data_IF_912963687278
#
_entry.id   IF_912963687278
#
_cell.length_a   1.000
_cell.length_b   1.000
_cell.length_c   1.000
_cell.angle_alpha   90.00
_cell.angle_beta   90.00
_cell.angle_gamma   90.00
#
_symmetry.space_group_name_H-M   'P 1'
#
loop_
_entity.id
_entity.type
_entity.pdbx_description
1 polymer ?
#
# COMPACT_ATOMS: atom_id res chain seq x y z
N UNK A 1 -7.74 -8.45 17.82
CA UNK A 1 -7.12 -8.19 17.14
C UNK A 1 -6.87 -6.75 16.39
N UNK A 2 -6.71 -5.48 17.05
CA UNK A 2 -6.99 -4.44 16.32
C UNK A 2 -5.59 -4.23 15.03
N UNK A 3 -6.51 -4.15 13.99
CA UNK A 3 -6.36 -4.40 12.97
C UNK A 3 -4.79 -2.78 12.62
N UNK A 4 -3.64 -3.20 13.07
CA UNK A 4 -2.56 -2.35 13.16
C UNK A 4 -2.59 -1.60 11.41
N UNK A 5 -3.05 -0.74 10.95
CA UNK A 5 -3.26 0.14 9.91
C UNK A 5 -1.96 0.02 9.14
N UNK A 6 -1.68 0.04 7.91
CA UNK A 6 -0.33 0.21 7.41
C UNK A 6 0.17 1.85 7.20
N UNK A 7 1.17 1.14 7.56
CA UNK A 7 2.21 2.76 7.95
C UNK A 7 2.53 3.36 6.55
N UNK A 8 2.20 4.50 6.24
CA UNK A 8 2.73 5.67 5.08
C UNK A 8 3.35 6.47 5.19
N UNK A 9 4.54 6.69 4.79
CA UNK A 9 4.90 8.09 4.81
C UNK A 9 4.73 8.73 3.29
N UNK A 10 4.81 9.86 3.39
CA UNK A 10 5.03 11.41 2.92
C UNK A 10 6.07 12.26 2.78
N UNK A 11 6.71 12.41 1.88
CA UNK A 11 8.09 12.79 1.96
C UNK A 11 8.62 13.75 0.60
N UNK A 12 7.79 15.25 1.39
CA UNK A 12 7.82 16.10 0.24
C UNK A 12 8.06 17.52 1.36
N UNK A 13 9.32 18.41 0.60
CA UNK A 13 9.37 19.43 1.42
C UNK A 13 8.52 20.76 1.34
N UNK A 14 7.69 20.78 0.29
CA UNK A 14 6.12 21.47 0.22
C UNK A 14 5.50 20.93 1.50
N UNK A 15 5.47 21.44 2.65
CA UNK A 15 4.83 21.02 4.03
C UNK A 15 3.04 21.27 3.33
N UNK A 16 2.52 21.98 2.39
CA UNK A 16 1.34 22.14 2.42
C UNK A 16 0.65 20.80 0.90
N UNK A 17 1.90 20.89 0.15
CA UNK A 17 1.10 19.66 -0.59
C UNK A 17 1.32 18.11 -0.11
N UNK A 18 2.11 18.24 1.04
CA UNK A 18 2.14 16.99 1.75
C UNK A 18 0.80 16.45 3.08
N UNK A 19 0.82 17.37 3.72
CA UNK A 19 -0.68 17.96 4.36
C UNK A 19 -2.13 17.50 3.92
N UNK A 20 -2.40 18.19 2.70
CA UNK A 20 -3.25 18.24 1.83
C UNK A 20 -3.40 16.17 1.14
N UNK A 21 -1.95 15.92 0.73
CA UNK A 21 -2.27 14.52 0.22
C UNK A 21 -2.42 13.99 1.45
N UNK A 22 -1.71 13.69 2.54
CA UNK A 22 -2.20 13.31 3.72
C UNK A 22 -3.82 12.85 3.48
N UNK A 23 -4.25 14.55 4.14
CA UNK A 23 -5.57 14.54 4.13
C UNK A 23 -6.73 13.58 2.94
N UNK A 24 -6.07 14.15 2.23
CA UNK A 24 -7.21 13.44 1.07
C UNK A 24 -7.05 11.30 1.43
N UNK A 25 -5.63 11.06 1.24
CA UNK A 25 -5.94 9.86 1.83
C UNK A 25 -6.14 9.23 2.63
N UNK A 26 -6.32 9.97 4.04
CA UNK A 26 -6.83 9.71 5.19
C UNK A 26 -8.15 9.68 5.07
N UNK A 27 -8.90 10.45 4.43
CA UNK A 27 -10.43 10.96 4.19
C UNK A 27 -10.92 9.53 3.08
N UNK A 28 -9.71 8.95 2.46
CA UNK A 28 -10.38 7.86 1.33
C UNK A 28 -10.21 6.50 1.93
N UNK A 29 -8.91 6.32 2.96
CA UNK A 29 -8.75 4.77 3.29
C UNK A 29 -9.07 5.00 4.91
N UNK A 30 -9.27 5.61 5.36
CA UNK A 30 -9.78 5.72 6.97
C UNK A 30 -8.75 5.48 7.51
N UNK A 31 -9.31 4.50 8.57
CA UNK A 31 -7.71 3.63 9.66
C UNK A 31 -7.45 2.29 9.05
N UNK A 32 -7.45 2.47 7.69
CA UNK A 32 -6.38 1.46 6.98
C UNK A 32 -5.36 1.76 6.77
N UNK A 33 -4.68 3.13 7.57
CA UNK A 33 -3.59 3.66 6.93
C UNK A 33 -3.42 4.40 8.17
N UNK A 34 -1.84 4.88 8.40
CA UNK A 34 -1.37 5.51 9.18
C UNK A 34 -0.62 6.08 8.55
N UNK A 35 -0.77 7.47 7.93
CA UNK A 35 0.30 8.80 7.86
C UNK A 35 1.03 9.55 8.33
N UNK A 36 2.14 9.78 8.11
CA UNK A 36 3.13 10.97 8.40
C UNK A 36 3.92 11.25 8.00
N UNK A 37 4.20 12.72 7.63
CA UNK A 37 5.08 13.69 6.78
C UNK A 37 6.24 13.55 7.19
N UNK A 38 7.04 13.75 6.37
CA UNK A 38 8.39 14.47 6.45
C UNK A 38 8.59 15.53 5.56
N UNK A 39 9.50 17.05 5.95
CA UNK A 39 9.86 17.48 4.82
C UNK A 39 11.23 17.40 4.24
N UNK A 40 12.11 16.38 4.61
CA UNK A 40 12.73 16.01 3.98
C UNK A 40 13.40 14.48 3.93
N UNK A 41 14.59 14.16 3.35
CA UNK A 41 14.47 12.24 3.25
C UNK A 41 15.05 11.82 4.87
N UNK A 42 16.38 12.77 5.23
CA UNK A 42 17.09 12.37 6.29
C UNK A 42 16.02 12.04 7.50
N UNK A 43 14.84 12.85 7.97
CA UNK A 43 14.12 12.60 8.97
C UNK A 43 13.10 11.75 8.74
N UNK A 44 12.75 11.29 7.25
CA UNK A 44 12.21 9.65 7.01
C UNK A 44 12.87 8.73 6.89
N UNK A 45 14.37 8.68 6.48
CA UNK A 45 15.14 7.41 7.29
C UNK A 45 15.16 7.26 8.51
N UNK A 46 15.57 8.27 9.00
CA UNK A 46 15.40 7.45 10.71
C UNK A 46 14.16 7.54 11.12
N UNK A 47 13.19 6.99 10.94
CA UNK A 47 11.86 6.49 11.00
C UNK A 47 11.66 5.17 10.30
N UNK A 48 12.45 5.19 8.82
CA UNK A 48 12.22 3.84 8.25
C UNK A 48 12.67 2.58 9.13
N UNK A 49 11.59 1.69 8.90
CA UNK A 49 11.90 0.43 9.66
C UNK A 49 11.05 -0.34 9.33
N UNK A 50 10.94 -2.02 9.75
CA UNK A 50 10.52 -3.08 9.15
C UNK A 50 8.72 -3.34 8.86
N UNK A 51 8.08 -2.01 9.85
CA UNK A 51 6.57 -1.67 9.51
C UNK A 51 6.46 -0.02 9.04
N UNK A 52 7.36 0.31 8.35
CA UNK A 52 7.51 0.92 6.66
C UNK A 52 6.46 -0.08 5.56
N UNK A 53 5.84 0.35 5.15
CA UNK A 53 5.05 -0.31 4.39
C UNK A 53 4.92 0.19 2.50
N UNK A 54 4.58 1.87 3.03
CA UNK A 54 4.35 2.94 1.44
C UNK A 54 5.49 3.67 1.98
N UNK A 55 6.29 4.59 1.24
CA UNK A 55 6.67 5.76 0.81
C UNK A 55 6.15 6.59 -0.32
N UNK A 56 5.12 7.71 -0.42
CA UNK A 56 5.68 8.46 -1.57
C UNK A 56 6.57 9.96 -1.21
N UNK A 57 7.49 9.67 -2.07
CA UNK A 57 8.61 10.27 -2.04
C UNK A 57 8.51 11.38 -3.32
N UNK A 58 8.54 12.45 -2.90
CA UNK A 58 9.06 13.51 -4.04
C UNK A 58 10.81 13.18 -4.43
N UNK A 59 10.91 13.35 -5.64
CA UNK A 59 12.22 13.34 -6.29
C UNK A 59 12.81 14.63 -6.13
N UNK A 60 12.29 15.83 -5.95
CA UNK A 60 13.51 16.79 -5.43
C UNK A 60 12.99 17.66 -4.29
N UNK A 61 13.89 16.88 -3.65
CA UNK A 61 13.90 17.43 -2.58
C UNK A 61 15.29 18.32 -1.70
N UNK A 62 14.88 19.41 -0.82
CA UNK A 62 16.23 20.01 -0.33
C UNK A 62 17.04 18.98 0.39
N UNK A 63 18.69 19.02 -0.10
CA UNK A 63 19.29 18.23 0.52
C UNK A 63 19.62 16.87 -0.39
N UNK A 64 19.39 15.79 -0.40
CA UNK A 64 19.79 14.62 -1.18
C UNK A 64 18.47 14.59 -1.67
N UNK A 65 19.17 14.48 -3.38
CA UNK A 65 17.49 13.73 -4.04
C UNK A 65 16.70 12.61 -3.97
N UNK A 66 15.50 12.29 -4.24
CA UNK A 66 14.82 10.85 -3.83
C UNK A 66 15.42 9.85 -4.33
N UNK A 67 16.03 9.53 -5.58
CA UNK A 67 16.40 8.84 -5.92
C UNK A 67 17.51 8.31 -4.46
N UNK A 68 18.30 9.05 -4.07
CA UNK A 68 19.19 8.57 -2.80
C UNK A 68 18.46 8.03 -1.66
N UNK A 69 17.28 8.81 -1.34
CA UNK A 69 16.46 8.04 -0.61
C UNK A 69 16.04 6.96 -0.64
N UNK A 70 15.88 6.83 -2.10
CA UNK A 70 14.76 5.68 -2.46
C UNK A 70 15.80 4.57 -2.19
N UNK A 71 17.18 4.23 -2.72
CA UNK A 71 18.50 3.64 -2.55
C UNK A 71 18.63 3.50 -1.11
N UNK A 72 18.56 4.44 -0.08
CA UNK A 72 18.32 4.22 0.93
C UNK A 72 17.33 3.70 1.86
N UNK A 73 16.31 3.90 1.53
CA UNK A 73 15.23 3.29 1.94
C UNK A 73 15.34 1.73 1.57
N UNK A 74 15.11 1.16 0.27
CA UNK A 74 15.29 -0.11 -0.34
C UNK A 74 16.39 -0.91 0.91
N UNK A 75 17.68 -0.40 1.15
CA UNK A 75 18.41 -0.89 2.07
C UNK A 75 18.31 -1.13 3.49
N UNK A 76 17.50 -0.57 4.19
CA UNK A 76 16.79 -0.53 5.74
C UNK A 76 15.95 -1.46 5.42
N UNK A 77 14.56 -0.94 4.38
CA UNK A 77 13.35 -2.62 4.19
C UNK A 77 13.15 -2.48 2.77
N UNK A 78 13.59 -3.66 2.29
CA UNK A 78 13.31 -4.43 0.93
C UNK A 78 12.38 -4.20 0.35
N UNK A 79 11.47 -4.34 1.22
CA UNK A 79 9.64 -4.44 1.12
C UNK A 79 8.93 -3.68 1.04
N UNK A 80 9.32 -2.29 1.63
CA UNK A 80 8.77 -0.83 1.60
C UNK A 80 8.44 -0.59 -0.09
N UNK A 81 7.03 -0.49 -0.26
CA UNK A 81 6.78 -0.21 -1.86
C UNK A 81 6.93 1.61 -2.01
N UNK A 82 7.87 2.42 -2.61
CA UNK A 82 8.16 3.37 -3.17
C UNK A 82 7.51 3.87 -4.08
N UNK A 83 6.56 5.18 -4.19
CA UNK A 83 5.41 5.61 -5.30
C UNK A 83 6.92 7.06 -5.21
N UNK A 84 7.40 7.05 -6.19
CA UNK A 84 8.50 8.52 -6.71
C UNK A 84 7.29 9.42 -7.21
N UNK A 85 7.42 11.06 -6.66
CA UNK A 85 6.42 11.63 -7.36
C UNK A 85 7.81 13.07 -7.77
N UNK A 86 7.26 13.45 -8.94
CA UNK A 86 8.35 14.56 -9.56
C UNK A 86 7.27 15.49 -10.78
N UNK A 87 7.66 16.60 -10.21
CA UNK A 87 7.28 17.95 -11.20
C UNK A 87 7.72 17.80 -12.53
N UNK A 88 8.66 17.06 -13.04
CA UNK A 88 9.26 16.35 -14.59
C UNK A 88 8.50 15.44 -15.32
N UNK A 89 8.81 15.24 -16.32
CA UNK A 89 8.42 14.05 -17.19
C UNK A 89 10.06 14.05 -17.84
N UNK A 90 10.51 13.22 -16.99
CA UNK A 90 11.66 12.80 -17.09
C UNK A 90 11.75 10.62 -17.32
N UNK A 91 12.09 10.53 -18.97
CA UNK A 91 11.79 9.19 -19.07
C UNK A 91 13.05 8.25 -18.10
N UNK A 92 14.76 9.30 -18.43
CA UNK A 92 15.81 8.58 -17.80
C UNK A 92 15.72 8.73 -16.43
N UNK A 93 14.89 9.33 -16.06
CA UNK A 93 14.78 9.52 -14.10
C UNK A 93 13.85 8.23 -13.79
N UNK A 94 12.74 8.22 -14.99
CA UNK A 94 12.19 6.84 -14.18
C UNK A 94 12.53 5.61 -14.20
N UNK A 95 13.06 5.25 -15.20
CA UNK A 95 14.41 4.35 -15.75
C UNK A 95 14.86 3.58 -14.18
N UNK A 96 15.78 5.03 -13.95
CA UNK A 96 16.83 4.93 -12.78
C UNK A 96 15.87 4.62 -11.69
N UNK A 97 14.99 5.02 -11.27
CA UNK A 97 13.78 4.59 -10.15
C UNK A 97 13.38 3.51 -10.26
N UNK A 98 12.84 3.11 -11.23
CA UNK A 98 12.69 1.46 -11.33
C UNK A 98 13.54 0.66 -10.73
N UNK A 99 14.65 0.83 -11.88
CA UNK A 99 15.88 0.04 -11.14
C UNK A 99 16.99 0.19 -9.72
N UNK A 100 16.08 1.20 -9.10
CA UNK A 100 16.44 1.33 -8.02
C UNK A 100 15.12 0.77 -7.24
N UNK A 101 14.19 0.21 -7.65
CA UNK A 101 13.27 -0.45 -7.24
C UNK A 101 12.07 0.17 -6.56
N UNK A 102 11.56 1.37 -7.45
CA UNK A 102 10.59 2.19 -7.09
C UNK A 102 9.40 1.10 -7.57
N UNK A 103 8.89 0.86 -7.20
CA UNK A 103 6.86 0.57 -7.51
C UNK A 103 6.34 1.54 -8.70
N UNK A 104 6.17 2.78 -8.59
CA UNK A 104 5.85 3.58 -9.78
C UNK A 104 6.71 4.67 -9.95
N UNK A 105 6.67 5.55 -10.79
CA UNK A 105 7.08 6.85 -10.92
C UNK A 105 5.92 7.80 -11.64
N UNK A 106 5.11 8.64 -10.47
CA UNK A 106 3.99 9.79 -11.00
C UNK A 106 4.63 11.03 -11.06
N UNK A 107 3.96 11.73 -12.34
CA UNK A 107 3.99 13.06 -12.86
C UNK A 107 3.32 13.52 -12.08
N UNK A 108 3.86 14.73 -11.54
CA UNK A 108 2.98 15.56 -10.45
C UNK A 108 1.22 16.86 -11.58
N UNK A 109 0.28 16.33 -10.96
CA UNK A 109 -0.59 16.69 -12.23
C UNK A 109 -1.86 16.95 -11.69
N UNK A 110 -2.69 17.52 -12.06
CA UNK A 110 -4.26 17.33 -11.91
C UNK A 110 -4.93 15.73 -11.40
N UNK A 111 -4.03 14.57 -11.96
CA UNK A 111 -4.68 13.13 -11.72
C UNK A 111 -3.74 12.46 -10.46
N UNK A 112 -2.66 13.03 -10.16
CA UNK A 112 -1.63 12.44 -9.51
C UNK A 112 -2.07 11.91 -8.41
N UNK A 113 -2.81 12.51 -7.49
CA UNK A 113 -3.83 11.95 -6.39
C UNK A 113 -4.61 10.34 -6.32
N UNK A 114 -5.16 10.67 -7.34
CA UNK A 114 -6.02 9.64 -7.88
C UNK A 114 -5.52 8.38 -8.03
N UNK A 115 -4.12 9.01 -8.79
CA UNK A 115 -3.01 7.36 -9.29
C UNK A 115 -2.50 6.93 -8.39
N UNK A 116 -1.87 7.89 -7.24
CA UNK A 116 -1.25 7.64 -6.00
C UNK A 116 -2.42 6.89 -5.18
N UNK A 117 -3.92 7.39 -4.99
CA UNK A 117 -4.99 6.29 -4.48
C UNK A 117 -5.23 4.90 -4.84
N UNK A 118 -4.78 5.28 -6.37
CA UNK A 118 -5.20 3.70 -6.84
C UNK A 118 -3.92 2.57 -6.37
N UNK A 119 -2.98 3.33 -6.67
CA UNK A 119 -1.80 2.53 -5.91
C UNK A 119 -1.46 1.68 -4.59
N UNK A 120 -2.02 2.93 -3.42
CA UNK A 120 -2.29 2.24 -2.74
C UNK A 120 -2.99 1.42 -2.44
N UNK A 121 -4.23 1.32 -2.42
CA UNK A 121 -5.34 0.35 -2.90
C UNK A 121 -4.77 -0.82 -3.45
N UNK A 122 -4.05 -0.63 -4.55
CA UNK A 122 -3.62 -1.68 -4.77
C UNK A 122 -2.12 -2.57 -4.41
N UNK A 123 -1.94 -1.66 -3.54
CA UNK A 123 -0.90 -2.61 -2.41
C UNK A 123 -1.67 -3.04 -1.18
N UNK A 124 -2.44 -2.24 -0.07
CA UNK A 124 -3.63 -2.99 0.51
C UNK A 124 -4.11 -3.70 0.29
N UNK A 125 -4.51 -4.24 -0.85
CA UNK A 125 -5.51 -5.24 -1.64
C UNK A 125 -4.49 -6.62 -1.93
N UNK A 126 -3.43 -6.39 -2.22
CA UNK A 126 -2.54 -7.67 -2.52
C UNK A 126 -2.20 -8.89 -1.55
N UNK A 127 -2.51 -8.65 -0.22
CA UNK A 127 -2.74 -10.25 -0.18
C UNK A 127 -3.95 -10.54 0.08
N UNK A 128 -4.93 -10.10 -0.24
CA UNK A 128 -6.31 -10.73 -0.49
C UNK A 128 -6.32 -11.55 -1.78
N UNK A 129 -5.61 -10.30 -2.65
CA UNK A 129 -5.72 -11.02 -4.16
C UNK A 129 -5.03 -12.44 -4.32
N UNK A 130 -4.10 -12.37 -3.77
CA UNK A 130 -2.96 -13.59 -3.94
C UNK A 130 -3.94 -14.68 -2.86
N UNK A 131 -4.24 -14.70 -2.22
CA UNK A 131 -5.21 -15.63 -1.66
C UNK A 131 -6.67 -16.00 -2.62
N UNK A 132 -7.32 -15.06 -2.84
CA UNK A 132 -8.17 -15.31 -3.90
C UNK A 132 -7.80 -15.92 -5.20
N UNK A 133 -6.50 -16.03 -5.57
CA UNK A 133 -5.84 -16.57 -6.49
C UNK A 133 -5.47 -18.02 -6.40
N UNK A 134 -4.76 -18.08 -5.52
CA UNK A 134 -4.49 -19.48 -4.93
C UNK A 134 -5.14 -20.06 -5.13
N UNK A 135 -6.17 -19.63 -3.77
CA UNK A 135 -7.51 -20.59 -3.62
C UNK A 135 -8.77 -20.82 -4.31
N UNK A 136 -8.77 -19.90 -5.17
CA UNK A 136 -10.40 -19.36 -6.03
C UNK A 136 -11.46 -19.56 -5.57
N UNK A 137 -12.16 -18.48 -5.99
CA UNK A 137 -13.44 -18.34 -5.32
C UNK A 137 -14.33 -19.40 -5.73
N UNK A 138 -13.80 -20.17 -6.19
CA UNK A 138 -14.99 -21.83 -6.58
C UNK A 138 -14.53 -22.85 -5.68
N UNK A 139 -13.26 -22.40 -4.87
CA UNK A 139 -12.82 -23.57 -4.19
C UNK A 139 -13.66 -23.53 -2.67
N UNK A 140 -13.46 -22.13 -2.19
CA UNK A 140 -14.12 -21.40 -1.10
C UNK A 140 -15.35 -21.75 -1.39
N UNK A 141 -16.13 -21.53 -2.23
CA UNK A 141 -17.60 -21.51 -2.56
C UNK A 141 -17.80 -22.61 -2.43
N UNK A 142 -16.83 -23.99 -3.16
CA UNK A 142 -17.43 -25.64 -2.72
C UNK A 142 -17.11 -26.15 -1.43
N UNK A 143 -16.16 -25.63 -0.47
CA UNK A 143 -16.13 -26.10 0.66
C UNK A 143 -17.31 -25.26 1.78
N UNK A 144 -17.52 -24.11 1.48
CA UNK A 144 -18.98 -23.41 2.15
C UNK A 144 -20.39 -24.47 1.70
N UNK A 145 -19.91 -24.86 0.26
CA UNK A 145 -21.17 -25.66 -0.40
C UNK A 145 -21.03 -27.16 0.75
N UNK A 146 -20.32 -27.44 0.43
CA UNK A 146 -20.31 -28.68 1.05
C UNK A 146 -20.11 -29.05 3.18
N UNK A 147 -19.60 -28.26 3.21
CA UNK A 147 -19.97 -27.60 5.08
C UNK A 147 -21.24 -27.55 5.71
N UNK A 148 -21.99 -26.65 4.31
CA UNK A 148 -23.37 -26.47 5.15
C UNK A 148 -24.65 -27.73 4.18
N UNK A 149 -24.05 -28.08 3.15
CA UNK A 149 -24.76 -29.44 3.22
C UNK A 149 -24.38 -30.69 3.99
N UNK A 150 -23.35 -31.10 4.55
CA UNK A 150 -23.26 -32.35 5.70
C UNK A 150 -23.67 -31.36 6.90
N UNK A 151 -23.99 -29.89 7.19
CA UNK A 151 -24.65 -29.59 8.74
C UNK A 151 -26.24 -29.49 8.48
N UNK A 152 -26.54 -29.40 7.47
CA UNK A 152 -28.08 -29.59 6.91
C UNK A 152 -28.51 -31.13 7.00
N UNK A 153 -27.88 -32.22 6.54
CA UNK A 153 -28.19 -33.37 6.50
C UNK A 153 -27.73 -34.16 7.81
N UNK A 154 -26.83 -33.73 9.09
CA UNK A 154 -26.66 -34.39 10.46
C UNK A 154 -28.13 -33.57 11.05
N UNK A 155 -28.37 -32.29 10.82
CA UNK A 155 -29.46 -31.42 11.44
C UNK A 155 -31.12 -32.44 11.01
N UNK A 156 -31.18 -32.65 9.44
CA UNK A 156 -32.45 -34.08 9.45
C UNK A 156 -32.00 -34.94 9.97
N UNK A 157 -31.14 -35.55 9.88
CA UNK A 157 -31.00 -36.94 10.82
C UNK A 157 -31.17 -36.88 12.08
N UNK A 158 -30.93 -35.88 12.65
CA UNK A 158 -30.94 -35.95 14.31
C UNK A 158 -32.66 -35.64 14.45
N UNK A 159 -33.33 -34.64 13.80
CA UNK A 159 -34.93 -34.15 13.50
C UNK A 159 -35.60 -35.91 13.54
N UNK A 160 -34.90 -36.70 12.57
CA UNK A 160 -35.77 -38.11 11.97
C UNK A 160 -35.60 -38.12 13.65
N UNK A 161 -34.78 -38.71 14.15
CA UNK A 161 -34.55 -39.85 14.96
C UNK A 161 -34.85 -39.61 16.52
N UNK A 162 -35.47 -38.02 16.56
CA UNK A 162 -36.09 -37.65 18.14
C UNK A 162 -37.87 -37.63 17.64
N UNK A 163 -38.20 -38.28 16.23
CA UNK A 163 -39.57 -38.47 16.23
C UNK A 163 -40.19 -39.81 16.61
#
# INVERSE_FOLDING_TARGET
METQGTNLFIVDDNLLSAEDLKHYLQNRFGKDIIVTTFANGESCLLKVNNETHIVILNYLLEGKNGLEILKSIKKINPNTEVIMLSGKEDMGLAIETFRAGAKDYIIEGSNSWKRISKLVSNILLAPIKIIVREFGVSKFAAIFLTTFISVGAVVFIVMQLMK
#
